data_IF_608714779435
#
_entry.id   IF_608714779435
#
_cell.length_a   1.000
_cell.length_b   1.000
_cell.length_c   1.000
_cell.angle_alpha   90.00
_cell.angle_beta   90.00
_cell.angle_gamma   90.00
#
_symmetry.space_group_name_H-M   'P 1'
#
loop_
_entity.id
_entity.type
_entity.pdbx_description
1 polymer ?
#
# COMPACT_ATOMS: atom_id res chain seq x y z
N UNK A 1 -11.39 -12.32 -15.33
CA UNK A 1 -10.93 -10.54 -15.06
C UNK A 1 -12.36 -10.43 -15.36
N UNK A 2 -13.35 -9.33 -14.59
CA UNK A 2 -14.57 -8.99 -14.51
C UNK A 2 -14.57 -7.68 -15.94
N UNK A 3 -15.30 -7.82 -16.05
CA UNK A 3 -15.28 -6.79 -17.18
C UNK A 3 -15.81 -5.26 -16.53
N UNK A 4 -15.49 -4.30 -16.82
CA UNK A 4 -15.89 -3.21 -16.07
C UNK A 4 -16.67 -1.96 -17.38
N UNK A 5 -17.72 -1.58 -17.04
CA UNK A 5 -18.10 -0.43 -17.87
C UNK A 5 -18.79 1.11 -17.10
N UNK A 6 -18.99 2.00 -17.72
CA UNK A 6 -19.80 2.81 -17.31
C UNK A 6 -20.73 3.46 -18.07
N UNK A 7 -21.99 3.67 -17.90
CA UNK A 7 -23.32 3.77 -19.00
C UNK A 7 -23.30 5.12 -17.65
N UNK A 8 -24.11 5.78 -18.61
CA UNK A 8 -25.42 6.82 -18.44
C UNK A 8 -26.09 6.38 -17.65
N UNK A 9 -26.62 7.29 -16.45
CA UNK A 9 -28.12 7.09 -15.32
C UNK A 9 -28.88 7.49 -16.31
N UNK A 10 -30.29 6.41 -16.05
CA UNK A 10 -31.33 6.83 -16.89
C UNK A 10 -32.54 6.76 -15.72
N UNK A 11 -33.55 7.41 -16.02
CA UNK A 11 -34.58 7.34 -14.82
C UNK A 11 -35.39 6.23 -14.06
N UNK A 12 -35.05 4.74 -15.40
CA UNK A 12 -35.06 3.90 -14.41
C UNK A 12 -34.46 3.27 -13.48
N UNK A 13 -33.08 3.57 -13.15
CA UNK A 13 -32.27 3.68 -12.55
C UNK A 13 -32.31 3.98 -10.97
N UNK A 14 -33.29 4.99 -10.53
CA UNK A 14 -33.79 5.70 -9.23
C UNK A 14 -33.88 5.06 -8.34
N UNK A 15 -34.51 3.50 -8.35
CA UNK A 15 -34.56 2.39 -7.48
C UNK A 15 -33.11 2.11 -7.40
N UNK A 16 -32.18 1.66 -7.94
CA UNK A 16 -31.01 1.11 -7.81
C UNK A 16 -29.84 2.05 -7.59
N UNK A 17 -29.72 3.40 -8.03
CA UNK A 17 -29.59 4.67 -7.26
C UNK A 17 -29.66 4.66 -5.91
N UNK A 18 -30.82 4.34 -5.10
CA UNK A 18 -31.47 4.58 -3.53
C UNK A 18 -31.03 3.24 -3.15
N UNK A 19 -30.82 2.17 -3.89
CA UNK A 19 -30.04 1.00 -3.35
C UNK A 19 -28.50 0.96 -2.66
N UNK A 20 -27.65 1.68 -4.10
CA UNK A 20 -26.52 2.07 -3.75
C UNK A 20 -26.19 2.99 -2.89
N UNK A 21 -27.29 4.28 -2.38
CA UNK A 21 -26.88 5.18 -1.52
C UNK A 21 -27.44 4.97 0.06
N UNK A 22 -28.77 3.45 0.41
CA UNK A 22 -28.68 2.94 1.42
C UNK A 22 -27.46 2.23 1.74
N UNK A 23 -26.88 1.90 0.79
CA UNK A 23 -26.04 0.61 1.19
C UNK A 23 -24.32 0.99 1.55
N UNK A 24 -24.59 2.63 1.99
CA UNK A 24 -23.46 2.83 2.17
C UNK A 24 -23.58 3.76 3.86
N UNK A 25 -24.92 3.48 4.27
CA UNK A 25 -25.85 3.38 5.76
C UNK A 25 -25.90 2.71 6.64
N UNK A 26 -25.64 1.89 6.20
CA UNK A 26 -25.79 0.53 6.89
C UNK A 26 -25.73 0.84 8.27
N UNK A 27 -24.49 0.99 8.51
CA UNK A 27 -23.85 1.06 9.80
C UNK A 27 -24.54 2.44 11.02
N UNK A 28 -24.51 3.47 10.05
CA UNK A 28 -25.26 4.55 10.37
C UNK A 28 -26.06 4.18 11.42
N UNK A 29 -27.35 3.65 10.55
CA UNK A 29 -28.47 3.03 10.49
C UNK A 29 -28.64 1.80 12.20
N UNK A 30 -28.02 1.37 11.98
CA UNK A 30 -27.84 0.37 13.01
C UNK A 30 -27.96 0.84 14.32
N UNK A 31 -27.54 1.91 14.66
CA UNK A 31 -27.46 2.61 15.49
C UNK A 31 -28.44 4.02 16.19
N UNK A 32 -29.64 3.37 15.60
CA UNK A 32 -31.06 4.39 15.56
C UNK A 32 -32.06 2.97 15.90
N UNK A 33 -32.89 2.83 16.74
CA UNK A 33 -33.98 2.06 17.62
C UNK A 33 -35.10 2.14 16.84
N UNK A 34 -34.88 3.10 15.63
CA UNK A 34 -36.16 3.35 14.86
C UNK A 34 -36.70 1.74 14.24
N UNK A 35 -37.78 1.68 13.59
CA UNK A 35 -38.62 1.17 12.85
C UNK A 35 -37.96 0.98 11.30
N UNK A 36 -38.56 -0.07 10.51
CA UNK A 36 -37.85 0.09 9.00
C UNK A 36 -38.85 0.90 8.65
N UNK A 37 -40.32 1.39 8.61
CA UNK A 37 -41.04 2.46 7.85
C UNK A 37 -40.03 4.25 8.00
N UNK A 38 -39.68 3.87 9.37
CA UNK A 38 -38.93 5.34 9.96
C UNK A 38 -37.52 5.37 9.32
N UNK A 39 -36.78 4.34 9.18
CA UNK A 39 -35.38 3.85 8.40
C UNK A 39 -35.76 4.51 7.02
N UNK A 40 -36.47 3.85 6.31
CA UNK A 40 -36.61 3.96 5.06
C UNK A 40 -37.34 5.86 4.51
N UNK A 41 -37.99 6.10 4.95
CA UNK A 41 -38.64 7.51 4.92
C UNK A 41 -37.43 8.40 5.13
N UNK A 42 -36.66 7.83 6.15
CA UNK A 42 -35.73 8.95 6.33
C UNK A 42 -34.61 8.67 5.56
N UNK A 43 -34.19 8.05 5.16
CA UNK A 43 -33.46 7.64 3.76
C UNK A 43 -33.99 8.22 2.38
N UNK A 44 -35.05 7.88 2.21
CA UNK A 44 -35.39 8.37 0.99
C UNK A 44 -35.54 9.91 0.67
N UNK A 45 -36.03 10.62 2.15
CA UNK A 45 -35.53 12.33 2.04
C UNK A 45 -34.01 12.75 2.26
N UNK A 46 -33.13 11.77 2.85
CA UNK A 46 -31.61 12.26 2.92
C UNK A 46 -31.30 12.22 1.37
N UNK A 47 -31.50 10.98 0.43
CA UNK A 47 -31.32 10.77 -0.79
C UNK A 47 -31.58 11.67 -1.69
N UNK A 48 -33.19 12.37 -1.48
CA UNK A 48 -33.56 13.06 -2.38
C UNK A 48 -32.40 14.68 -1.96
N UNK A 49 -32.47 14.65 -0.90
CA UNK A 49 -31.54 16.18 -0.46
C UNK A 49 -30.07 16.02 -1.27
N UNK A 50 -29.44 14.89 -0.71
CA UNK A 50 -28.19 14.63 -1.62
C UNK A 50 -28.39 15.31 -3.41
N UNK A 51 -28.85 14.53 -3.21
CA UNK A 51 -29.33 14.42 -4.73
C UNK A 51 -29.63 16.04 -6.01
N UNK A 52 -30.19 16.75 -4.98
CA UNK A 52 -30.37 18.00 -5.24
C UNK A 52 -29.12 18.74 -5.09
N UNK A 53 -28.23 18.41 -3.39
CA UNK A 53 -26.74 19.21 -3.22
C UNK A 53 -26.12 19.17 -4.35
N UNK A 54 -25.84 17.88 -4.67
CA UNK A 54 -24.56 17.30 -5.93
C UNK A 54 -24.92 18.07 -7.08
N UNK A 55 -26.20 18.03 -7.71
CA UNK A 55 -26.64 19.08 -8.74
C UNK A 55 -26.80 20.42 -8.50
N UNK A 56 -26.43 21.15 -7.14
CA UNK A 56 -26.40 22.44 -7.46
C UNK A 56 -24.88 22.42 -7.15
N UNK A 57 -24.61 22.42 -6.37
CA UNK A 57 -22.94 22.61 -5.91
C UNK A 57 -22.07 22.13 -7.51
N UNK A 58 -22.86 20.76 -7.83
CA UNK A 58 -21.26 20.76 -9.54
C UNK A 58 -22.23 20.40 -10.47
N UNK A 59 -22.99 21.42 -10.96
CA UNK A 59 -23.72 21.24 -12.13
C UNK A 59 -23.17 20.67 -13.67
N UNK A 60 -21.86 20.61 -13.51
CA UNK A 60 -21.23 19.66 -14.24
C UNK A 60 -20.60 18.60 -14.33
N UNK A 61 -20.88 17.89 -13.42
CA UNK A 61 -20.79 16.56 -13.00
C UNK A 61 -21.64 15.32 -13.57
N UNK A 62 -20.89 14.58 -14.24
CA UNK A 62 -21.27 13.10 -14.72
C UNK A 62 -21.93 12.12 -13.74
N UNK A 63 -23.14 12.11 -14.10
CA UNK A 63 -23.20 10.79 -12.97
C UNK A 63 -23.54 9.38 -13.76
N UNK A 64 -22.36 8.13 -13.41
CA UNK A 64 -22.79 7.00 -14.30
C UNK A 64 -23.24 5.91 -13.40
N UNK A 65 -23.18 4.54 -14.11
CA UNK A 65 -23.59 3.45 -13.53
C UNK A 65 -22.59 3.05 -13.79
N UNK A 66 -22.15 2.32 -12.42
CA UNK A 66 -20.59 1.24 -12.39
C UNK A 66 -21.40 -0.18 -12.93
N UNK A 67 -20.62 -0.65 -13.76
CA UNK A 67 -21.00 -2.45 -14.24
C UNK A 67 -20.00 -3.65 -14.07
N UNK A 68 -20.59 -4.38 -13.40
CA UNK A 68 -19.72 -5.84 -13.44
C UNK A 68 -19.50 -6.67 -14.14
N UNK A 69 -19.26 -6.93 -15.47
CA UNK A 69 -20.03 -8.17 -16.33
C UNK A 69 -20.95 -7.95 -17.18
N UNK A 70 -21.56 -6.43 -17.11
CA UNK A 70 -22.74 -5.67 -17.59
C UNK A 70 -23.91 -5.94 -16.84
N UNK A 71 -23.88 -6.09 -14.94
CA UNK A 71 -24.97 -5.87 -13.92
C UNK A 71 -24.09 -4.60 -12.96
N UNK A 72 -25.52 -3.80 -13.30
CA UNK A 72 -25.34 -2.54 -12.46
C UNK A 72 -24.57 -3.24 -10.76
N UNK A 73 -23.56 -2.55 -10.54
CA UNK A 73 -22.32 -2.58 -9.93
C UNK A 73 -22.46 -1.31 -8.47
N UNK A 74 -22.25 -0.36 -8.71
CA UNK A 74 -22.50 1.36 -8.32
C UNK A 74 -22.97 2.44 -9.05
N UNK A 75 -22.12 3.47 -8.07
CA UNK A 75 -22.44 4.57 -8.90
C UNK A 75 -21.07 5.68 -9.08
N UNK A 76 -20.52 5.99 -10.29
CA UNK A 76 -19.63 7.22 -10.25
C UNK A 76 -20.28 8.38 -10.55
N UNK A 77 -19.54 9.81 -9.59
CA UNK A 77 -19.98 11.00 -10.09
C UNK A 77 -18.64 12.02 -10.17
N UNK A 78 -18.61 12.33 -11.40
CA UNK A 78 -17.23 13.14 -11.80
C UNK A 78 -17.41 14.36 -12.79
N UNK A 79 -16.87 15.02 -12.04
CA UNK A 79 -16.78 16.82 -13.01
C UNK A 79 -15.42 16.82 -14.17
N UNK A 80 -15.49 16.80 -15.36
CA UNK A 80 -14.32 16.90 -15.99
C UNK A 80 -14.16 17.86 -16.62
N UNK A 81 -15.13 18.83 -16.36
CA UNK A 81 -15.29 20.45 -17.02
C UNK A 81 -13.70 20.96 -16.51
N UNK A 82 -13.37 20.94 -15.79
CA UNK A 82 -12.04 21.59 -15.19
C UNK A 82 -10.66 21.72 -15.69
N UNK A 83 -9.74 22.11 -15.31
CA UNK A 83 -8.10 21.63 -15.56
C UNK A 83 -8.28 20.65 -14.82
N UNK A 84 -8.48 20.36 -13.43
CA UNK A 84 -8.56 18.71 -13.14
C UNK A 84 -9.57 17.86 -13.07
N UNK A 85 -9.75 16.31 -12.14
CA UNK A 85 -10.90 15.74 -12.66
C UNK A 85 -11.56 15.64 -11.02
N UNK A 86 -12.51 16.13 -10.68
CA UNK A 86 -13.42 16.40 -9.44
C UNK A 86 -13.86 15.12 -9.11
N UNK A 87 -13.34 14.00 -8.57
CA UNK A 87 -14.17 13.12 -7.85
C UNK A 87 -15.30 13.29 -6.90
N UNK A 88 -16.32 13.39 -7.41
CA UNK A 88 -17.67 13.66 -6.50
C UNK A 88 -17.92 12.92 -5.92
N UNK A 89 -18.25 11.56 -6.14
CA UNK A 89 -18.49 10.55 -5.28
C UNK A 89 -18.41 9.07 -6.18
N UNK A 90 -18.08 7.59 -5.14
CA UNK A 90 -17.82 6.33 -5.72
C UNK A 90 -18.45 5.67 -4.41
N UNK A 91 -19.32 4.72 -5.08
CA UNK A 91 -20.02 3.77 -4.27
C UNK A 91 -19.92 2.50 -4.77
N UNK A 92 -20.04 1.61 -4.60
CA UNK A 92 -20.10 0.49 -4.88
C UNK A 92 -20.83 -0.37 -3.94
N UNK A 93 -22.07 -1.33 -4.39
CA UNK A 93 -22.79 -2.44 -3.28
C UNK A 93 -21.90 -3.00 -2.62
N UNK A 94 -22.18 -3.50 -1.98
CA UNK A 94 -21.78 -4.97 -0.50
C UNK A 94 -21.03 -5.47 -1.40
N UNK A 95 -21.81 -6.42 -1.98
CA UNK A 95 -21.24 -7.73 -2.95
C UNK A 95 -20.42 -7.38 -4.18
N UNK A 96 -19.83 -6.36 -3.98
CA UNK A 96 -18.94 -6.08 -5.41
C UNK A 96 -17.46 -4.87 -4.67
N UNK A 97 -18.27 -4.79 -3.69
CA UNK A 97 -16.37 -4.54 -3.03
C UNK A 97 -15.79 -5.76 -2.94
N UNK A 98 -14.51 -4.88 -2.95
CA UNK A 98 -13.13 -5.45 -2.01
C UNK A 98 -12.98 -6.85 -3.69
N UNK A 99 -13.40 -6.51 -4.98
CA UNK A 99 -13.14 -7.34 -6.14
C UNK A 99 -12.30 -6.73 -7.48
N UNK A 100 -11.44 -5.48 -6.76
CA UNK A 100 -10.76 -4.49 -7.73
C UNK A 100 -11.41 -3.83 -8.53
N UNK A 101 -12.54 -3.36 -8.59
CA UNK A 101 -13.83 -2.55 -9.20
C UNK A 101 -13.18 -1.22 -9.36
N UNK A 102 -12.86 -0.85 -7.64
CA UNK A 102 -12.73 0.60 -7.54
C UNK A 102 -11.56 1.04 -7.80
N UNK A 103 -10.31 0.08 -7.83
CA UNK A 103 -9.27 0.08 -8.55
C UNK A 103 -8.86 0.55 -9.92
N UNK A 104 -9.86 -0.59 -10.78
CA UNK A 104 -10.05 0.05 -12.02
C UNK A 104 -10.48 1.33 -12.36
N UNK A 105 -11.17 1.56 -11.72
CA UNK A 105 -12.43 2.62 -11.95
C UNK A 105 -11.21 3.82 -11.83
N UNK A 106 -10.40 3.90 -10.58
CA UNK A 106 -9.58 5.21 -10.55
C UNK A 106 -8.28 5.22 -11.19
N UNK A 107 -7.83 3.81 -11.79
CA UNK A 107 -6.72 3.92 -12.55
C UNK A 107 -7.35 4.38 -14.26
N UNK A 108 -8.51 4.18 -14.59
CA UNK A 108 -8.95 4.34 -15.68
C UNK A 108 -9.19 6.55 -16.01
N UNK A 109 -9.93 6.75 -14.66
CA UNK A 109 -9.55 8.18 -14.12
C UNK A 109 -8.10 8.93 -14.28
N UNK A 110 -6.97 7.91 -13.94
CA UNK A 110 -5.60 8.50 -13.90
C UNK A 110 -5.05 8.27 -15.29
N UNK A 111 -5.49 7.34 -16.04
CA UNK A 111 -5.30 7.44 -17.34
C UNK A 111 -5.43 8.54 -18.24
N UNK A 112 -6.30 9.51 -17.84
CA UNK A 112 -6.87 10.50 -18.42
C UNK A 112 -5.42 11.77 -18.18
N UNK A 113 -4.30 11.40 -17.32
CA UNK A 113 -3.29 12.14 -17.31
C UNK A 113 -3.78 13.61 -16.62
N UNK A 114 -4.87 14.05 -15.92
CA UNK A 114 -5.27 14.88 -15.24
C UNK A 114 -5.08 14.68 -13.84
N UNK A 115 -4.84 15.93 -13.24
CA UNK A 115 -4.81 15.82 -11.70
C UNK A 115 -6.32 15.71 -11.37
N UNK A 116 -6.36 14.34 -10.17
CA UNK A 116 -7.48 14.60 -9.61
C UNK A 116 -7.90 14.74 -8.06
N UNK A 117 -9.03 15.31 -7.65
CA UNK A 117 -8.91 15.91 -6.67
C UNK A 117 -10.52 15.01 -6.40
N UNK A 118 -10.79 14.90 -4.92
CA UNK A 118 -11.68 14.15 -4.09
C UNK A 118 -11.67 14.41 -2.51
N UNK A 119 -12.58 14.35 -2.10
CA UNK A 119 -12.81 14.92 -0.54
C UNK A 119 -13.09 13.65 -0.11
N UNK A 120 -12.73 13.41 1.09
CA UNK A 120 -12.57 11.92 2.03
C UNK A 120 -12.67 12.16 3.30
N UNK A 121 -13.50 11.61 4.24
CA UNK A 121 -13.85 11.55 5.53
C UNK A 121 -12.48 10.61 5.63
N UNK A 122 -11.77 11.18 6.77
CA UNK A 122 -10.41 10.58 7.29
C UNK A 122 -10.49 9.11 7.35
N UNK A 123 -11.52 9.02 8.37
CA UNK A 123 -11.80 7.12 8.75
C UNK A 123 -12.72 6.43 7.65
N UNK A 124 -12.99 7.22 6.37
CA UNK A 124 -13.16 6.16 5.66
C UNK A 124 -12.55 5.20 4.77
N UNK A 125 -12.79 3.64 5.15
CA UNK A 125 -11.88 2.65 4.32
C UNK A 125 -11.81 3.43 2.90
N UNK A 126 -12.43 4.00 2.18
CA UNK A 126 -11.71 3.95 0.98
C UNK A 126 -10.69 4.99 1.16
N UNK A 127 -10.11 5.82 1.85
CA UNK A 127 -8.83 6.24 2.40
C UNK A 127 -7.71 5.02 1.92
N UNK A 128 -7.66 4.27 2.31
CA UNK A 128 -6.50 3.12 2.24
C UNK A 128 -6.46 2.62 0.11
N UNK A 129 -7.66 2.65 0.02
CA UNK A 129 -7.92 2.62 -1.55
C UNK A 129 -6.60 3.38 -2.24
N UNK A 130 -7.32 5.30 -1.98
CA UNK A 130 -6.79 5.93 -2.48
C UNK A 130 -5.18 6.51 -2.51
N UNK A 131 -4.93 6.02 -1.41
CA UNK A 131 -3.16 6.07 -0.89
C UNK A 131 -2.39 5.03 -1.77
N UNK A 132 -3.08 3.80 -1.99
CA UNK A 132 -2.52 2.80 -2.60
C UNK A 132 -2.61 3.52 -4.18
N UNK A 133 -3.29 4.09 -4.66
CA UNK A 133 -3.21 4.56 -6.36
C UNK A 133 -2.63 6.08 -6.14
N UNK A 134 -1.66 6.33 -5.04
CA UNK A 134 -1.26 7.78 -4.83
C UNK A 134 -1.96 8.52 -4.73
N UNK A 135 -2.95 8.66 -4.25
CA UNK A 135 -3.39 9.75 -3.72
C UNK A 135 -2.67 10.21 -2.41
N UNK A 136 -2.51 11.49 -1.95
CA UNK A 136 -2.03 12.36 -1.15
C UNK A 136 -3.05 13.17 -0.47
N UNK A 137 -3.44 13.55 0.81
CA UNK A 137 -4.11 14.47 1.89
C UNK A 137 -3.11 15.70 1.45
N UNK A 138 -3.89 16.58 0.79
CA UNK A 138 -3.60 18.16 1.10
C UNK A 138 -4.37 18.84 2.02
N UNK A 139 -3.74 20.46 2.25
CA UNK A 139 -4.74 21.58 3.19
C UNK A 139 -4.28 20.34 4.66
N UNK A 140 -5.42 21.38 5.80
CA UNK A 140 -5.48 21.30 7.14
C UNK A 140 -6.28 19.81 7.44
N UNK A 141 -6.11 19.69 8.32
CA UNK A 141 -6.55 17.97 8.98
C UNK A 141 -7.65 18.32 9.50
N UNK A 142 -8.92 18.84 8.81
CA UNK A 142 -10.24 18.36 9.34
C UNK A 142 -11.15 16.87 8.84
N UNK A 143 -12.26 17.06 9.57
CA UNK A 143 -12.66 15.96 9.16
C UNK A 143 -13.06 15.56 8.06
N UNK A 144 -13.43 16.10 6.78
CA UNK A 144 -13.47 16.57 5.55
C UNK A 144 -12.38 17.16 4.76
N UNK A 145 -11.49 15.86 4.62
CA UNK A 145 -9.55 16.47 3.94
C UNK A 145 -9.43 16.01 2.60
N UNK A 146 -9.50 17.01 1.83
CA UNK A 146 -9.36 17.18 0.25
C UNK A 146 -8.04 15.82 -0.16
N UNK A 147 -8.15 15.00 -0.70
CA UNK A 147 -6.85 14.76 -1.64
C UNK A 147 -6.96 14.62 -2.98
N UNK A 148 -6.20 14.60 -3.43
CA UNK A 148 -5.09 14.55 -4.68
C UNK A 148 -4.12 13.93 -5.48
N UNK A 149 -4.31 13.28 -6.63
CA UNK A 149 -3.64 12.65 -7.47
C UNK A 149 -2.89 13.61 -8.39
N UNK A 150 -1.96 13.50 -8.94
CA UNK A 150 -1.22 14.19 -9.81
C UNK A 150 -0.96 13.78 -11.04
N UNK A 151 -0.29 13.63 -12.00
CA UNK A 151 0.15 12.52 -13.33
C UNK A 151 1.95 12.79 -13.34
N UNK A 152 2.53 13.79 -12.33
CA UNK A 152 3.82 13.66 -11.56
C UNK A 152 4.05 13.24 -10.37
N UNK A 153 2.85 13.01 -9.68
CA UNK A 153 3.42 11.60 -8.46
C UNK A 153 2.35 10.61 -9.00
N UNK A 154 2.52 10.80 -10.55
CA UNK A 154 2.18 8.83 -11.30
C UNK A 154 3.65 7.99 -10.21
N UNK A 155 3.55 6.92 -10.03
CA UNK A 155 4.32 6.08 -9.62
C UNK A 155 4.58 5.08 -11.06
N UNK A 156 5.92 5.65 -11.48
CA UNK A 156 6.29 4.83 -12.59
C UNK A 156 6.98 3.47 -12.60
N UNK A 157 7.00 3.36 -11.06
CA UNK A 157 7.99 2.01 -10.93
C UNK A 157 7.58 1.28 -11.06
N UNK A 158 7.93 -0.02 -11.42
CA UNK A 158 7.55 -1.43 -11.96
C UNK A 158 6.73 -2.39 -11.03
N UNK A 159 6.86 -2.07 -10.06
CA UNK A 159 6.08 -2.87 -9.07
C UNK A 159 5.05 -1.99 -8.18
N UNK A 160 3.97 -3.56 -7.71
CA UNK A 160 2.87 -2.83 -6.85
C UNK A 160 3.39 -1.76 -5.81
N UNK A 161 2.73 -0.75 -5.49
CA UNK A 161 3.38 -0.20 -4.16
C UNK A 161 2.40 -0.34 -3.21
N UNK A 162 3.20 -0.35 -2.17
CA UNK A 162 2.93 -1.10 -1.17
C UNK A 162 2.00 -0.49 0.31
N UNK A 163 0.96 -1.03 0.92
CA UNK A 163 0.29 -1.04 1.96
C UNK A 163 1.42 -0.15 2.91
N UNK A 164 1.06 0.45 3.41
CA UNK A 164 1.74 0.97 5.11
C UNK A 164 0.48 0.57 6.30
N UNK A 165 0.76 0.29 7.20
CA UNK A 165 -0.24 -0.43 7.99
C UNK A 165 -0.85 0.87 8.78
N UNK A 166 -1.82 0.95 9.62
CA UNK A 166 -2.51 1.96 10.00
C UNK A 166 -1.97 2.28 11.75
N UNK A 167 -1.09 2.80 12.01
CA UNK A 167 -0.51 3.22 12.99
C UNK A 167 -1.42 3.72 14.49
N UNK A 168 -1.42 3.42 15.44
CA UNK A 168 -1.27 4.09 16.88
C UNK A 168 -0.08 4.73 17.08
N UNK A 169 -0.09 5.78 18.20
CA UNK A 169 0.82 6.16 18.85
C UNK A 169 1.00 5.24 19.95
N UNK A 170 2.60 4.33 20.39
CA UNK A 170 2.49 4.02 21.24
C UNK A 170 4.45 3.67 21.25
N UNK A 171 4.24 3.24 22.98
CA UNK A 171 5.42 2.99 23.79
C UNK A 171 5.93 1.92 24.44
N UNK A 172 6.96 0.90 23.99
CA UNK A 172 7.18 -0.01 25.21
C UNK A 172 8.56 -0.64 25.03
N UNK A 173 8.81 -0.15 26.51
CA UNK A 173 10.36 -0.07 27.06
C UNK A 173 11.30 0.67 26.31
N UNK A 174 11.98 0.55 25.27
CA UNK A 174 12.92 1.53 24.65
C UNK A 174 12.23 2.05 22.99
N UNK A 175 11.55 1.23 22.50
CA UNK A 175 10.89 1.46 22.00
C UNK A 175 9.61 2.37 21.72
N UNK A 176 9.48 3.02 20.59
CA UNK A 176 8.44 3.75 20.18
C UNK A 176 8.14 4.27 19.02
N UNK A 177 7.01 4.06 18.53
CA UNK A 177 6.10 4.30 17.35
C UNK A 177 5.54 5.82 17.30
N UNK A 178 5.53 6.53 16.72
CA UNK A 178 4.87 8.10 16.79
C UNK A 178 4.82 8.62 15.32
N UNK A 179 4.18 9.60 14.85
CA UNK A 179 3.86 10.84 13.69
C UNK A 179 4.86 11.60 14.02
N UNK A 180 5.89 12.24 12.89
CA UNK A 180 6.20 13.04 12.69
C UNK A 180 5.73 13.46 11.30
N UNK A 181 5.47 14.90 11.80
CA UNK A 181 4.93 15.77 10.54
C UNK A 181 5.85 16.55 9.53
N UNK A 182 5.45 16.88 8.72
CA UNK A 182 6.42 17.71 7.90
C UNK A 182 7.52 17.53 7.30
N UNK A 183 7.71 15.57 7.07
CA UNK A 183 8.89 15.24 6.55
C UNK A 183 8.84 15.37 4.97
N UNK A 184 10.26 15.79 4.77
CA UNK A 184 10.37 15.50 3.14
C UNK A 184 10.75 14.76 3.01
N UNK A 185 10.10 13.70 1.96
CA UNK A 185 9.98 12.29 1.72
C UNK A 185 10.38 12.14 -0.22
N UNK A 186 11.51 11.17 -0.39
CA UNK A 186 12.00 10.60 -1.65
C UNK A 186 11.36 9.56 -2.50
N UNK A 187 11.55 9.17 -3.66
CA UNK A 187 11.20 8.27 -4.13
C UNK A 187 12.62 7.16 -3.97
N UNK A 188 12.69 5.46 -4.04
CA UNK A 188 13.37 5.17 -4.05
C UNK A 188 14.05 4.75 -5.81
N UNK A 189 12.81 4.19 -6.26
CA UNK A 189 13.42 3.61 -7.62
C UNK A 189 12.54 4.96 -8.63
N UNK A 190 12.46 6.26 -8.23
CA UNK A 190 11.35 6.70 -8.99
C UNK A 190 11.74 8.52 -8.91
N UNK A 191 12.22 9.64 -9.81
CA UNK A 191 12.30 11.15 -9.24
C UNK A 191 11.09 11.75 -8.63
N UNK A 192 10.85 11.05 -7.29
CA UNK A 192 9.53 11.81 -6.94
C UNK A 192 10.19 12.62 -5.14
N UNK A 193 9.38 13.44 -4.96
CA UNK A 193 9.90 14.34 -3.86
C UNK A 193 8.50 14.97 -3.19
N UNK A 194 7.99 14.67 -2.21
CA UNK A 194 7.01 15.45 -1.37
C UNK A 194 7.35 16.12 -0.16
N UNK A 195 5.95 16.09 0.61
CA UNK A 195 6.34 16.79 1.96
C UNK A 195 5.16 15.67 2.50
N UNK A 196 5.23 15.33 3.37
CA UNK A 196 3.94 14.57 4.42
C UNK A 196 4.08 13.90 5.71
N UNK A 197 3.23 14.18 6.45
CA UNK A 197 3.34 13.21 7.98
C UNK A 197 3.64 11.73 7.39
N UNK A 198 4.53 10.94 8.60
CA UNK A 198 4.63 9.93 8.50
C UNK A 198 5.17 9.45 9.76
N UNK A 199 5.10 7.84 9.65
CA UNK A 199 4.93 7.23 11.23
C UNK A 199 6.53 7.08 11.35
N UNK A 200 7.26 6.82 12.52
CA UNK A 200 8.84 7.11 12.86
C UNK A 200 8.30 5.86 14.10
N UNK A 201 9.48 4.59 13.85
CA UNK A 201 9.84 3.81 14.76
C UNK A 201 11.35 4.55 15.46
N UNK A 202 11.50 4.52 16.41
CA UNK A 202 12.58 4.91 17.34
C UNK A 202 13.14 4.33 18.42
N UNK A 203 14.37 3.63 19.04
CA UNK A 203 14.72 3.28 20.01
C UNK A 203 15.47 4.76 20.65
N UNK A 204 14.85 4.61 21.78
CA UNK A 204 15.03 6.00 22.47
C UNK A 204 14.47 7.17 21.81
N UNK A 205 15.48 8.05 21.08
CA UNK A 205 15.19 9.53 20.74
C UNK A 205 15.99 8.88 19.25
N UNK A 206 16.69 8.16 18.76
CA UNK A 206 17.23 7.69 17.46
C UNK A 206 16.22 6.68 16.65
N UNK A 207 15.67 7.71 15.59
CA UNK A 207 15.54 6.82 14.05
C UNK A 207 15.73 5.65 14.14
N UNK A 208 14.98 4.37 13.95
CA UNK A 208 15.17 3.08 14.09
C UNK A 208 14.76 3.32 12.63
N UNK A 209 13.84 2.91 11.79
CA UNK A 209 12.85 2.86 10.90
C UNK A 209 11.68 4.41 10.56
N UNK A 210 11.64 4.37 9.29
CA UNK A 210 9.94 4.84 9.00
C UNK A 210 9.40 4.76 7.83
N UNK A 211 8.19 5.33 7.85
CA UNK A 211 7.04 5.28 6.97
C UNK A 211 7.50 6.35 5.24
N UNK A 212 8.55 6.43 5.63
CA UNK A 212 8.88 7.66 4.66
C UNK A 212 8.96 7.07 3.36
N UNK A 213 9.08 7.44 1.99
CA UNK A 213 8.38 6.95 0.67
C UNK A 213 9.84 5.88 -0.11
N UNK A 214 10.65 6.91 0.23
CA UNK A 214 11.98 5.77 0.06
C UNK A 214 12.20 4.67 0.45
N UNK A 215 12.11 4.57 1.96
CA UNK A 215 11.68 3.30 2.70
C UNK A 215 10.79 2.28 2.09
N UNK A 216 10.01 3.01 2.37
CA UNK A 216 8.81 1.82 1.70
C UNK A 216 8.92 1.44 0.04
N UNK A 217 9.18 2.10 -0.80
CA UNK A 217 9.67 1.82 -2.26
C UNK A 217 10.64 1.10 -2.46
N UNK A 218 11.61 1.19 -1.47
CA UNK A 218 12.94 -0.13 -1.48
C UNK A 218 12.29 -1.14 -1.00
N UNK A 219 11.36 -1.48 -0.51
CA UNK A 219 10.40 -3.18 -0.14
C UNK A 219 10.38 -3.71 -1.09
N UNK A 220 9.31 -2.81 -2.31
CA UNK A 220 8.80 -2.89 -3.34
C UNK A 220 8.74 -4.29 -4.47
N UNK A 221 10.04 -4.42 -4.68
CA UNK A 221 10.68 -5.37 -5.67
C UNK A 221 11.01 -6.87 -4.83
N UNK A 222 11.29 -6.75 -3.16
CA UNK A 222 10.86 -8.06 -2.34
C UNK A 222 9.66 -8.36 -2.26
N UNK A 223 8.39 -7.93 -1.99
CA UNK A 223 7.75 -7.91 -1.59
C UNK A 223 6.49 -8.25 -2.60
N UNK A 224 6.96 -7.42 -3.98
CA UNK A 224 6.55 -8.06 -5.47
C UNK A 224 6.77 -9.37 -5.99
N UNK A 225 8.28 -9.76 -5.74
CA UNK A 225 8.83 -11.22 -6.07
C UNK A 225 8.50 -12.48 -4.98
N UNK A 226 8.00 -12.18 -3.97
CA UNK A 226 7.27 -13.55 -3.30
C UNK A 226 6.33 -14.14 -3.11
N UNK A 227 6.62 -15.68 -3.06
CA UNK A 227 5.46 -16.41 -3.20
C UNK A 227 5.50 -17.51 -2.35
N UNK A 228 4.67 -18.45 -2.03
CA UNK A 228 4.59 -19.78 -1.19
C UNK A 228 5.17 -19.29 0.52
N UNK A 229 6.12 -20.40 0.91
CA UNK A 229 6.48 -19.60 2.18
C UNK A 229 7.74 -18.47 2.22
N UNK A 230 6.93 -17.47 2.98
CA UNK A 230 7.95 -16.48 3.46
C UNK A 230 8.72 -16.35 4.76
N UNK A 231 10.27 -16.34 4.45
CA UNK A 231 10.40 -15.67 5.94
C UNK A 231 11.03 -14.43 5.66
N UNK A 232 10.48 -13.48 6.52
CA UNK A 232 10.90 -11.92 6.95
C UNK A 232 11.77 -11.97 8.22
N UNK A 233 12.62 -11.37 8.39
CA UNK A 233 13.70 -10.95 9.62
C UNK A 233 13.86 -10.00 9.67
N UNK A 234 13.40 -9.74 10.77
CA UNK A 234 13.20 -7.80 11.12
C UNK A 234 12.07 -7.78 11.06
N UNK A 235 11.64 -6.84 12.07
CA UNK A 235 9.78 -6.89 12.01
C UNK A 235 9.56 -5.38 11.63
N UNK A 236 10.43 -4.70 12.07
CA UNK A 236 10.60 -3.16 11.73
C UNK A 236 9.41 -2.76 12.25
N UNK A 237 8.67 -1.81 10.98
CA UNK A 237 7.25 -1.23 11.30
C UNK A 237 6.19 -2.02 11.09
N UNK A 238 6.60 -2.97 10.31
CA UNK A 238 5.40 -4.47 9.74
C UNK A 238 5.29 -4.11 8.31
N UNK A 239 5.93 -3.28 7.37
CA UNK A 239 5.49 -2.80 5.94
C UNK A 239 5.26 -3.88 5.44
N UNK A 240 6.69 -4.57 4.85
CA UNK A 240 7.11 -5.90 4.32
C UNK A 240 5.93 -6.78 4.93
N UNK A 241 5.77 -6.91 6.43
CA UNK A 241 5.37 -8.11 7.06
C UNK A 241 3.35 -8.02 6.43
N UNK A 242 3.22 -6.80 6.50
CA UNK A 242 1.83 -6.31 6.06
C UNK A 242 1.51 -6.82 4.44
N UNK A 243 2.19 -6.66 3.62
CA UNK A 243 2.43 -6.44 2.48
C UNK A 243 2.23 -8.23 2.05
N UNK A 244 3.58 -8.90 2.63
CA UNK A 244 3.21 -10.52 2.34
C UNK A 244 1.60 -11.23 2.97
N UNK A 245 1.62 -11.10 4.05
CA UNK A 245 0.12 -11.39 4.64
C UNK A 245 -1.15 -11.01 3.62
N UNK A 246 -1.10 -10.26 2.72
CA UNK A 246 -2.42 -9.68 1.99
C UNK A 246 -2.09 -10.46 0.40
N UNK A 247 -1.07 -10.77 0.59
CA UNK A 247 -0.59 -11.78 -1.06
C UNK A 247 -0.95 -12.74 -1.34
N UNK A 248 -2.03 -13.35 -2.28
CA UNK A 248 -2.38 -14.34 -2.80
C UNK A 248 -1.61 -15.59 -2.58
N UNK A 249 -0.44 -14.90 -3.67
CA UNK A 249 0.31 -16.14 -3.80
C UNK A 249 1.62 -16.54 -2.41
N UNK A 250 1.26 -15.99 -1.27
CA UNK A 250 1.90 -16.48 -0.02
C UNK A 250 0.90 -16.94 0.82
N UNK A 251 1.57 -18.10 1.24
CA UNK A 251 0.77 -19.18 1.42
C UNK A 251 1.07 -18.83 3.08
N UNK A 252 2.54 -18.84 3.69
CA UNK A 252 2.89 -18.65 5.41
C UNK A 252 4.01 -17.47 5.16
N UNK A 253 3.72 -16.37 6.34
CA UNK A 253 4.92 -16.04 6.67
C UNK A 253 5.48 -16.29 8.02
N UNK A 254 6.67 -16.87 8.26
CA UNK A 254 7.55 -16.62 9.36
C UNK A 254 8.58 -15.43 9.47
N UNK A 255 7.71 -14.85 10.71
CA UNK A 255 8.69 -13.27 11.11
C UNK A 255 9.66 -13.66 12.19
N UNK A 256 11.30 -13.40 11.83
CA UNK A 256 12.08 -14.36 12.47
C UNK A 256 12.61 -12.62 13.03
N UNK A 257 12.29 -12.28 14.10
CA UNK A 257 12.56 -11.09 15.03
C UNK A 257 13.52 -11.18 16.30
N UNK A 258 14.29 -10.35 16.93
CA UNK A 258 15.46 -10.69 17.87
C UNK A 258 14.88 -9.92 18.99
N UNK A 259 14.26 -9.19 19.37
CA UNK A 259 13.44 -8.28 19.97
C UNK A 259 12.15 -8.44 19.92
N UNK A 260 11.49 -9.65 21.35
CA UNK A 260 10.18 -9.66 21.44
C UNK A 260 8.99 -8.14 21.87
N UNK A 261 9.73 -6.97 22.00
CA UNK A 261 9.02 -5.82 21.97
C UNK A 261 8.83 -5.24 21.18
N UNK A 262 9.27 -5.73 20.16
CA UNK A 262 9.03 -5.32 18.49
C UNK A 262 8.00 -5.72 18.05
N UNK A 263 7.81 -7.09 18.30
CA UNK A 263 6.69 -7.60 18.02
C UNK A 263 5.13 -7.12 18.62
N UNK A 264 5.03 -7.43 19.97
CA UNK A 264 4.60 -6.62 20.89
C UNK A 264 4.00 -5.36 20.95
N UNK A 265 4.83 -4.23 20.48
CA UNK A 265 5.31 -3.02 20.25
C UNK A 265 3.92 -2.87 18.67
N UNK A 266 4.37 -3.72 17.71
CA UNK A 266 4.03 -3.99 16.60
C UNK A 266 2.28 -4.57 16.53
N UNK A 267 1.75 -5.24 17.45
CA UNK A 267 0.50 -5.59 17.89
C UNK A 267 -0.11 -4.35 18.49
N UNK A 268 0.68 -3.71 19.40
CA UNK A 268 0.10 -2.41 20.57
C UNK A 268 -0.44 -1.48 19.22
N UNK A 269 0.70 -1.13 18.07
CA UNK A 269 0.60 0.37 17.20
C UNK A 269 -0.35 -0.06 16.29
N UNK A 270 -0.76 -1.18 15.54
CA UNK A 270 -1.62 -1.90 14.95
C UNK A 270 -2.85 -2.41 14.96
N UNK A 271 -2.92 -3.53 15.75
CA UNK A 271 -3.60 -4.34 16.31
C UNK A 271 -3.28 -5.41 14.99
N UNK A 272 -2.55 -6.15 14.94
CA UNK A 272 -1.85 -7.34 14.32
C UNK A 272 -2.75 -7.94 13.82
N UNK A 273 -3.54 -8.54 15.13
CA UNK A 273 -4.23 -9.85 14.94
C UNK A 273 -5.79 -9.34 14.16
N UNK A 274 -5.96 -8.47 13.61
CA UNK A 274 -7.01 -8.14 12.61
C UNK A 274 -6.43 -7.79 11.42
N UNK A 275 -4.90 -7.98 10.60
CA UNK A 275 -4.48 -7.82 9.53
C UNK A 275 -5.42 -8.35 8.35
N UNK A 276 -5.59 -8.58 7.56
CA UNK A 276 -5.67 -9.87 6.61
C UNK A 276 -4.98 -10.67 6.45
N UNK A 277 -4.82 -12.26 5.96
CA UNK A 277 -3.45 -13.07 6.23
C UNK A 277 -3.20 -13.41 7.22
N UNK A 278 -3.45 -12.80 8.40
CA UNK A 278 -2.82 -13.13 9.88
C UNK A 278 -3.34 -14.29 10.42
N UNK A 279 -3.79 -15.27 10.05
CA UNK A 279 -3.48 -16.73 10.17
C UNK A 279 -2.25 -17.59 9.44
N UNK A 280 -1.72 -16.91 7.92
CA UNK A 280 -0.67 -16.88 7.66
C UNK A 280 0.26 -16.78 8.43
N UNK A 281 0.78 -16.20 9.38
CA UNK A 281 1.51 -15.74 10.21
C UNK A 281 2.22 -16.86 11.49
N UNK A 282 3.66 -16.56 11.48
CA UNK A 282 4.50 -17.48 12.64
C UNK A 282 5.50 -16.58 12.65
N UNK A 283 5.16 -16.45 14.29
CA UNK A 283 6.23 -15.42 15.07
C UNK A 283 7.38 -16.20 15.83
N UNK A 284 8.97 -16.09 15.31
CA UNK A 284 9.72 -16.73 15.85
C UNK A 284 10.72 -15.83 16.70
N UNK A 285 10.84 -15.77 17.69
CA UNK A 285 11.82 -14.27 18.72
C UNK A 285 13.16 -15.19 18.78
N UNK A 286 13.77 -15.10 17.64
CA UNK A 286 15.51 -15.44 17.81
C UNK A 286 16.34 -13.98 16.27
N UNK A 287 17.25 -14.33 16.92
CA UNK A 287 18.72 -13.99 16.26
C UNK A 287 18.28 -13.87 14.47
N UNK A 288 18.80 -13.68 13.81
CA UNK A 288 18.44 -13.65 12.14
C UNK A 288 19.67 -14.62 12.26
N UNK A 289 21.06 -14.68 11.99
CA UNK A 289 21.91 -15.01 12.16
C UNK A 289 22.24 -16.46 12.38
N UNK A 290 21.28 -16.55 13.36
CA UNK A 290 21.36 -18.02 14.01
C UNK A 290 20.19 -19.04 13.89
N UNK A 291 18.82 -18.35 13.44
CA UNK A 291 17.65 -18.80 12.49
C UNK A 291 18.00 -20.14 11.71
N UNK A 292 17.61 -21.28 12.26
CA UNK A 292 17.60 -22.18 10.42
C UNK A 292 16.27 -22.85 10.33
N UNK A 293 15.39 -22.43 9.01
CA UNK A 293 14.57 -23.50 8.83
C UNK A 293 14.05 -24.84 8.64
N UNK A 294 13.36 -24.86 9.26
CA UNK A 294 13.02 -26.45 9.52
C UNK A 294 12.64 -27.38 7.92
N UNK A 295 12.00 -26.48 7.74
CA UNK A 295 11.23 -25.98 6.06
C UNK A 295 11.51 -25.71 4.58
N UNK A 296 11.20 -25.82 3.58
CA UNK A 296 11.02 -25.41 2.64
C UNK A 296 10.99 -24.31 2.45
N UNK A 297 11.82 -22.73 2.25
CA UNK A 297 11.79 -21.67 1.99
C UNK A 297 11.85 -21.30 0.84
N UNK A 298 10.60 -20.14 0.31
CA UNK A 298 10.38 -20.39 -1.50
C UNK A 298 10.94 -18.70 -1.40
N UNK A 299 10.62 -17.73 -0.40
CA UNK A 299 11.55 -16.44 -0.25
C UNK A 299 11.64 -15.70 0.89
N UNK A 300 13.01 -15.31 0.74
CA UNK A 300 13.30 -14.78 2.17
C UNK A 300 13.60 -13.02 2.12
N UNK A 301 13.08 -12.48 2.91
CA UNK A 301 13.32 -10.98 2.85
C UNK A 301 14.30 -10.78 3.87
N UNK A 302 15.27 -10.19 4.07
CA UNK A 302 15.88 -9.55 5.30
C UNK A 302 16.01 -7.76 5.74
N UNK A 303 15.88 -7.89 6.89
CA UNK A 303 15.81 -5.97 7.17
C UNK A 303 16.46 -5.85 8.45
N UNK A 304 17.19 -6.16 8.57
CA UNK A 304 18.08 -5.94 10.45
C UNK A 304 18.94 -5.05 10.24
N UNK A 305 19.56 -4.75 9.74
CA UNK A 305 20.85 -3.48 9.66
C UNK A 305 20.46 -2.18 10.07
N UNK A 306 21.03 -1.20 10.24
CA UNK A 306 20.64 0.21 10.64
C UNK A 306 21.01 1.22 9.50
N UNK A 307 21.62 1.12 8.56
CA UNK A 307 21.71 1.95 7.15
C UNK A 307 21.42 0.77 5.81
N UNK A 308 20.51 1.44 4.77
CA UNK A 308 20.62 0.35 3.66
C UNK A 308 21.55 0.49 2.91
N UNK A 309 22.29 -1.08 2.68
CA UNK A 309 23.44 -1.22 1.68
C UNK A 309 24.77 -0.97 2.49
N UNK A 310 24.56 -1.34 3.94
CA UNK A 310 25.68 -1.77 4.83
C UNK A 310 27.03 -2.07 4.30
N UNK A 311 27.80 -2.19 3.74
CA UNK A 311 28.34 -3.78 3.44
C UNK A 311 28.75 -4.95 4.23
N UNK A 312 28.41 -4.91 5.40
CA UNK A 312 28.22 -5.95 6.33
C UNK A 312 26.22 -7.13 6.01
N UNK A 313 26.01 -6.53 5.32
CA UNK A 313 24.40 -6.94 5.07
C UNK A 313 24.91 -8.32 3.53
N UNK A 314 26.31 -8.24 3.20
CA UNK A 314 26.96 -9.42 2.41
C UNK A 314 26.61 -10.60 2.68
N UNK A 315 28.03 -10.85 3.45
CA UNK A 315 28.55 -11.65 4.51
C UNK A 315 27.13 -12.31 5.43
N UNK A 316 26.77 -11.05 6.35
CA UNK A 316 25.45 -11.51 7.03
C UNK A 316 24.26 -12.83 5.93
N UNK A 317 23.59 -12.25 5.15
CA UNK A 317 22.97 -12.37 4.13
C UNK A 317 23.97 -14.05 3.48
N UNK A 318 24.79 -14.39 3.35
CA UNK A 318 25.66 -15.92 2.99
C UNK A 318 25.64 -16.75 4.02
N UNK A 319 25.49 -16.15 5.34
CA UNK A 319 25.29 -16.74 6.48
C UNK A 319 23.40 -17.54 6.89
N UNK A 320 22.86 -16.47 6.41
CA UNK A 320 21.46 -16.90 6.66
C UNK A 320 20.95 -17.13 5.72
N UNK A 321 21.34 -17.30 4.44
CA UNK A 321 20.92 -18.37 3.19
C UNK A 321 21.46 -19.62 3.14
N UNK A 322 22.80 -19.75 3.87
CA UNK A 322 23.16 -20.93 4.00
C UNK A 322 22.47 -21.78 5.87
N UNK A 323 22.05 -21.49 6.78
CA UNK A 323 20.63 -21.64 7.25
C UNK A 323 19.24 -21.77 7.06
N UNK A 324 19.11 -20.87 6.03
CA UNK A 324 17.39 -20.64 5.53
C UNK A 324 17.39 -21.89 4.42
N UNK A 325 18.21 -21.49 3.42
CA UNK A 325 18.26 -21.67 2.50
C UNK A 325 16.95 -21.96 0.96
N UNK A 326 16.80 -20.54 1.14
CA UNK A 326 15.56 -20.39 0.46
C UNK A 326 15.94 -20.16 -0.81
N UNK A 327 14.54 -20.41 -1.86
CA UNK A 327 14.46 -20.90 -3.05
C UNK A 327 15.12 -19.23 -3.75
N UNK A 328 14.84 -17.91 -3.11
CA UNK A 328 15.54 -16.78 -3.81
C UNK A 328 15.61 -15.75 -2.35
N UNK A 329 16.35 -15.12 -2.28
CA UNK A 329 16.49 -14.29 -1.50
C UNK A 329 16.79 -12.79 -1.92
N UNK A 330 16.10 -11.69 -0.92
CA UNK A 330 16.42 -10.25 -0.94
C UNK A 330 16.45 -9.73 0.43
N UNK A 331 17.28 -8.32 -0.17
CA UNK A 331 17.67 -7.61 1.41
C UNK A 331 17.35 -6.34 1.23
N UNK A 332 17.12 -5.27 2.67
CA UNK A 332 16.97 -4.02 2.24
C UNK A 332 18.68 -3.56 2.37
N UNK A 333 18.35 -2.90 1.09
CA UNK A 333 19.57 -2.22 0.51
C UNK A 333 20.49 -2.99 -0.60
N UNK A 334 20.10 -4.18 -1.40
CA UNK A 334 20.56 -4.68 -2.46
C UNK A 334 20.12 -4.42 -2.90
N UNK A 335 19.97 -3.17 -3.71
CA UNK A 335 20.08 -2.06 -4.95
C UNK A 335 21.51 -0.90 -4.80
N UNK A 336 21.66 -0.92 -3.47
CA UNK A 336 22.35 -0.27 -3.36
C UNK A 336 23.72 -0.65 -3.52
N UNK A 337 23.63 -2.49 -2.85
CA UNK A 337 25.56 -2.85 -2.73
C UNK A 337 25.18 -3.14 -4.44
N UNK A 338 24.57 -3.55 -5.45
CA UNK A 338 24.51 -3.90 -6.37
C UNK A 338 25.58 -2.68 -7.30
N UNK A 339 24.74 -1.28 -7.15
CA UNK A 339 25.16 0.01 -7.47
C UNK A 339 27.01 0.08 -7.45
N UNK A 340 27.27 -0.49 -5.85
CA UNK A 340 28.26 -0.16 -5.01
C UNK A 340 29.60 -0.75 -6.08
N UNK A 341 28.56 -2.30 -5.98
CA UNK A 341 29.52 -3.63 -6.98
C UNK A 341 29.85 -2.94 -8.27
N UNK A 342 28.71 -2.46 -8.88
CA UNK A 342 28.94 -1.86 -10.58
C UNK A 342 30.30 -0.34 -10.76
N UNK A 343 30.44 0.07 -10.00
CA UNK A 343 31.55 0.85 -9.48
C UNK A 343 31.47 1.69 -10.78
N UNK A 344 30.30 2.32 -10.91
CA UNK A 344 29.89 3.40 -11.81
C UNK A 344 29.50 2.56 -13.17
N UNK A 345 29.50 1.46 -13.53
CA UNK A 345 28.96 0.84 -14.59
C UNK A 345 27.36 1.16 -14.45
N UNK A 346 26.97 1.03 -15.75
CA UNK A 346 25.28 1.22 -15.63
C UNK A 346 24.98 -0.41 -15.74
N UNK A 347 23.87 -0.65 -14.61
CA UNK A 347 22.77 -1.66 -14.16
C UNK A 347 22.45 -2.14 -15.48
N UNK A 348 22.54 -3.86 -15.44
CA UNK A 348 21.96 -4.47 -16.63
C UNK A 348 21.28 -5.89 -16.24
N UNK A 349 20.76 -6.43 -16.97
CA UNK A 349 19.90 -7.62 -16.58
C UNK A 349 21.45 -8.82 -16.28
N UNK A 350 22.42 -9.14 -17.60
CA UNK A 350 23.56 -10.10 -17.45
C UNK A 350 24.57 -9.49 -16.37
N UNK A 351 24.97 -7.83 -15.93
CA UNK A 351 25.68 -7.89 -14.94
C UNK A 351 25.14 -7.88 -13.61
N UNK A 352 23.44 -7.92 -13.03
CA UNK A 352 23.23 -8.23 -12.39
C UNK A 352 22.91 -9.84 -11.80
N UNK A 353 22.88 -10.74 -12.42
CA UNK A 353 23.34 -12.19 -12.68
C UNK A 353 24.66 -12.17 -12.40
N UNK A 354 25.82 -11.81 -12.97
CA UNK A 354 27.31 -11.96 -12.23
C UNK A 354 27.26 -11.97 -11.15
N UNK A 355 26.82 -10.97 -10.90
CA UNK A 355 26.45 -10.52 -9.10
C UNK A 355 26.25 -11.29 -8.38
N UNK A 356 24.95 -11.77 -8.45
CA UNK A 356 24.34 -13.07 -7.91
C UNK A 356 25.02 -14.08 -8.20
N UNK A 357 25.97 -14.27 -8.85
CA UNK A 357 26.80 -15.84 -9.10
C UNK A 357 28.18 -15.40 -8.37
N UNK A 358 28.11 -13.86 -7.78
CA UNK A 358 29.96 -13.62 -7.31
C UNK A 358 29.03 -14.24 -5.95
N UNK A 359 28.34 -13.59 -5.76
CA UNK A 359 28.19 -13.81 -4.24
C UNK A 359 27.16 -15.33 -4.21
N UNK A 360 26.75 -16.11 -4.52
CA UNK A 360 26.83 -17.49 -4.58
C UNK A 360 24.52 -17.13 -3.78
N UNK A 361 24.12 -16.41 -4.11
CA UNK A 361 23.21 -16.17 -3.74
C UNK A 361 22.07 -16.23 -4.70
N UNK A 362 21.05 -16.33 -4.57
CA UNK A 362 19.73 -16.30 -5.92
C UNK A 362 18.82 -15.80 -5.49
N UNK A 363 19.13 -14.31 -5.82
CA UNK A 363 18.72 -13.05 -5.73
C UNK A 363 17.46 -12.98 -6.29
N UNK A 364 16.40 -12.12 -6.10
CA UNK A 364 15.11 -11.81 -6.67
C UNK A 364 15.38 -11.04 -8.33
N UNK A 365 14.37 -10.99 -8.95
CA UNK A 365 14.76 -10.46 -10.24
C UNK A 365 15.39 -10.56 -11.05
N UNK A 366 16.19 -11.87 -11.12
CA UNK A 366 17.30 -11.95 -11.76
C UNK A 366 16.76 -12.26 -13.17
N UNK A 367 15.57 -12.31 -13.72
CA UNK A 367 15.01 -12.39 -14.89
C UNK A 367 13.65 -11.47 -15.63
N UNK A 368 14.12 -10.27 -14.19
CA UNK A 368 13.21 -9.10 -14.31
C UNK A 368 13.87 -8.20 -15.29
N UNK A 369 13.33 -7.76 -16.91
CA UNK A 369 13.77 -6.70 -17.78
C UNK A 369 13.96 -5.37 -16.75
N UNK A 370 12.73 -5.51 -16.06
CA UNK A 370 12.47 -4.03 -15.29
C UNK A 370 12.87 -3.39 -14.39
N UNK A 371 13.79 -4.69 -13.60
CA UNK A 371 14.68 -4.56 -12.27
C UNK A 371 15.91 -3.56 -12.60
N UNK A 372 17.04 -3.74 -13.87
CA UNK A 372 18.06 -2.69 -13.70
C UNK A 372 17.66 -1.63 -13.95
N UNK A 373 16.90 -1.30 -15.35
CA UNK A 373 16.16 0.19 -14.85
C UNK A 373 16.19 1.35 -13.81
N UNK A 374 15.71 0.59 -12.87
CA UNK A 374 14.79 0.57 -11.67
C UNK A 374 16.26 0.70 -10.96
N UNK A 375 17.12 0.13 -10.48
CA UNK A 375 18.27 0.25 -9.79
C UNK A 375 18.77 1.71 -10.44
N UNK A 376 19.41 1.54 -11.67
CA UNK A 376 19.72 2.86 -12.29
C UNK A 376 18.95 4.31 -11.22
N UNK A 377 17.64 3.94 -11.51
CA UNK A 377 17.24 5.44 -10.48
C UNK A 377 17.52 5.47 -9.15
N UNK A 378 18.02 4.87 -8.21
CA UNK A 378 18.36 4.49 -7.03
C UNK A 378 19.25 5.64 -6.97
N UNK A 379 20.65 5.27 -7.90
CA UNK A 379 21.55 5.74 -7.86
C UNK A 379 22.01 7.40 -8.26
N UNK A 380 20.69 7.58 -8.63
CA UNK A 380 20.24 9.56 -8.51
C UNK A 380 20.00 9.73 -7.51
N UNK A 381 19.20 8.78 -6.45
CA UNK A 381 18.71 9.40 -5.19
C UNK A 381 19.77 9.17 -3.99
N UNK A 382 21.01 8.14 -3.97
CA UNK A 382 21.52 8.41 -2.80
C UNK A 382 23.22 8.28 -3.49
N UNK A 383 23.57 9.07 -4.59
CA UNK A 383 25.06 8.99 -4.88
C UNK A 383 24.52 11.18 -5.71
#
# INVERSE_FOLDING_TARGET
>A
MMKISLRAITIEDEQFLFAVYTSTRVDELALVDWNAAQKDAFLQMQFRAQQGQYRFTYPNATTQIIESDGVPAGRLIVDRSGAETLLVDIALLPEYRNLGLGTSILRNLQAEGKKIILHAIRSNPAVNLYQRLGFIFVGEETLYSQMEWSPAAARDFPWPGLCVPPYRPATLGNWSLKKVKQVTQFGYFQDWQGQGDIDALFYDEQTWMSSARDEVDSQTPHVAAAFGHVVVMGAGMGIALYNFLTKPDVTRVTLVERDPLVVDLLRAATNLERWDGIEKLRVEIRDALDYRSGEAVDHLYVDIWSAPGEPRSIPDMQRIQANVRARQVGWWGQELNFLDWLAGTSPTLENYRDWANELGLPLIEQDNPAYPPAVKQVSKSYC
#
